data_IF_259857906376
#
_entry.id   IF_259857906376
#
_cell.length_a   1.000
_cell.length_b   1.000
_cell.length_c   1.000
_cell.angle_alpha   90.00
_cell.angle_beta   90.00
_cell.angle_gamma   90.00
#
_symmetry.space_group_name_H-M   'P 1'
#
loop_
_entity.id
_entity.type
_entity.pdbx_description
1 polymer ?
#
# COMPACT_ATOMS: atom_id res chain seq x y z
N UNK A 1 -69.26 12.42 20.88
CA UNK A 1 -67.74 12.77 21.12
C UNK A 1 -67.33 12.32 19.91
N UNK A 2 -66.75 12.31 18.87
CA UNK A 2 -65.95 12.23 17.70
C UNK A 2 -65.07 12.37 17.41
N UNK A 3 -63.96 11.87 18.44
CA UNK A 3 -62.44 12.43 17.53
C UNK A 3 -62.28 11.94 16.44
N UNK A 4 -62.18 13.13 15.81
CA UNK A 4 -61.50 13.36 14.16
C UNK A 4 -60.29 13.11 13.99
N UNK A 5 -59.59 11.70 14.14
CA UNK A 5 -57.80 11.62 14.21
C UNK A 5 -57.48 12.61 12.72
N UNK A 6 -57.14 13.61 12.57
CA UNK A 6 -56.55 13.99 11.00
C UNK A 6 -55.52 13.24 10.81
N UNK A 7 -55.22 12.91 9.72
CA UNK A 7 -53.85 12.25 9.37
C UNK A 7 -52.85 13.26 8.69
N UNK A 8 -52.20 14.02 9.78
CA UNK A 8 -50.64 14.77 8.96
C UNK A 8 -50.48 14.32 8.01
N UNK A 9 -50.32 14.50 6.77
CA UNK A 9 -49.11 14.29 5.65
C UNK A 9 -48.37 14.66 5.88
N UNK A 10 -46.87 13.82 5.89
CA UNK A 10 -45.74 13.86 5.64
C UNK A 10 -45.31 15.07 4.61
N UNK A 11 -45.11 15.58 4.18
CA UNK A 11 -44.21 16.64 3.09
C UNK A 11 -43.17 15.81 3.06
N UNK A 12 -42.86 15.34 1.75
CA UNK A 12 -41.60 15.15 1.70
C UNK A 12 -40.79 16.07 0.96
N UNK A 13 -39.79 17.21 1.89
CA UNK A 13 -39.39 17.92 1.46
C UNK A 13 -37.90 17.45 0.28
N UNK A 14 -38.11 17.68 -0.60
CA UNK A 14 -37.69 17.45 -1.10
C UNK A 14 -36.10 18.27 -1.52
N UNK A 15 -35.00 17.75 -0.44
CA UNK A 15 -33.45 18.10 -0.31
C UNK A 15 -33.09 17.46 -1.73
N UNK A 16 -33.01 18.53 -2.94
CA UNK A 16 -32.73 18.14 -3.93
C UNK A 16 -30.75 18.63 -4.08
N UNK A 17 -30.28 17.33 -3.76
CA UNK A 17 -29.28 17.30 -3.59
C UNK A 17 -28.36 17.86 -5.09
N UNK A 18 -27.96 19.69 -4.80
CA UNK A 18 -27.41 20.17 -6.20
C UNK A 18 -25.55 19.52 -5.95
N UNK A 19 -25.38 18.25 -5.51
CA UNK A 19 -23.90 18.05 -5.60
C UNK A 19 -23.93 17.67 -6.89
N UNK A 20 -23.54 18.73 -7.60
CA UNK A 20 -22.94 18.03 -8.38
C UNK A 20 -21.53 17.72 -8.65
N UNK A 21 -21.32 16.66 -8.49
CA UNK A 21 -19.92 16.04 -8.36
C UNK A 21 -19.11 16.57 -9.83
N UNK A 22 -17.84 17.35 -9.69
CA UNK A 22 -17.20 17.22 -11.09
C UNK A 22 -16.41 16.55 -10.84
N UNK A 23 -17.03 14.94 -11.29
CA UNK A 23 -16.06 13.95 -12.13
C UNK A 23 -14.67 14.34 -12.09
N UNK A 24 -13.62 14.25 -11.41
CA UNK A 24 -12.25 15.07 -11.69
C UNK A 24 -12.16 14.22 -13.13
N UNK A 25 -11.76 14.54 -14.23
CA UNK A 25 -11.59 13.70 -15.25
C UNK A 25 -9.79 13.05 -14.85
N UNK A 26 -9.60 11.81 -14.48
CA UNK A 26 -8.31 10.93 -14.54
C UNK A 26 -7.71 10.34 -15.66
N UNK A 27 -8.85 10.45 -16.86
CA UNK A 27 -8.37 10.26 -18.58
C UNK A 27 -6.79 10.48 -18.66
N UNK A 28 -5.58 9.37 -18.97
CA UNK A 28 -4.68 9.54 -19.47
C UNK A 28 -5.00 9.81 -21.01
N UNK A 29 -4.03 10.78 -21.58
CA UNK A 29 -3.65 11.08 -22.54
C UNK A 29 -2.35 9.57 -23.11
N UNK A 30 -2.43 9.31 -24.60
CA UNK A 30 -2.16 8.15 -24.86
C UNK A 30 -0.42 8.27 -24.79
N UNK A 31 0.02 9.27 -24.90
CA UNK A 31 1.34 9.79 -24.38
C UNK A 31 1.27 9.23 -22.77
N UNK A 32 1.05 9.73 -21.95
CA UNK A 32 0.78 9.42 -20.25
C UNK A 32 0.63 7.82 -20.15
N UNK A 33 -0.46 7.02 -20.89
CA UNK A 33 -0.25 6.32 -20.92
C UNK A 33 0.83 5.22 -21.09
N UNK A 34 1.39 5.51 -22.16
CA UNK A 34 2.78 5.06 -22.78
C UNK A 34 3.88 5.20 -21.77
N UNK A 35 3.80 6.37 -20.80
CA UNK A 35 4.92 6.70 -19.57
C UNK A 35 4.93 5.90 -18.48
N UNK A 36 2.79 5.46 -17.93
CA UNK A 36 2.81 4.50 -16.82
C UNK A 36 2.40 2.90 -16.94
N UNK A 37 2.45 2.42 -18.78
CA UNK A 37 2.22 1.25 -19.05
C UNK A 37 2.99 0.23 -17.75
N UNK A 38 2.63 -0.52 -17.11
CA UNK A 38 2.64 -1.48 -16.40
C UNK A 38 3.59 -1.04 -14.90
N UNK A 39 2.32 0.35 -14.34
CA UNK A 39 2.47 0.71 -13.21
C UNK A 39 1.48 -0.04 -12.40
N UNK A 40 0.73 -0.86 -12.76
CA UNK A 40 -0.05 -1.69 -12.15
C UNK A 40 0.41 -3.08 -11.77
N UNK A 41 1.34 -3.66 -11.79
CA UNK A 41 1.99 -4.88 -11.83
C UNK A 41 3.29 -4.83 -11.05
N UNK A 42 3.58 -3.44 -9.97
CA UNK A 42 4.66 -3.31 -9.12
C UNK A 42 4.81 -3.93 -8.64
N UNK A 43 5.68 -4.34 -8.03
CA UNK A 43 6.23 -5.65 -6.99
C UNK A 43 6.60 -4.00 -5.85
N UNK A 44 5.38 -4.84 -5.02
CA UNK A 44 6.06 -3.69 -3.50
C UNK A 44 6.99 -3.57 -3.10
N UNK A 45 7.52 -4.94 -3.16
CA UNK A 45 8.99 -5.39 -2.31
C UNK A 45 10.29 -4.95 -2.89
N UNK A 46 10.03 -5.42 -4.42
CA UNK A 46 11.00 -5.06 -5.23
C UNK A 46 11.24 -3.43 -6.46
N UNK A 47 9.88 -3.48 -6.77
CA UNK A 47 9.80 -2.25 -7.66
C UNK A 47 9.47 -0.62 -6.57
N UNK A 48 8.98 -0.87 -5.51
CA UNK A 48 8.73 0.15 -4.93
C UNK A 48 10.10 0.81 -3.86
N UNK A 49 10.71 2.21 -3.83
CA UNK A 49 11.85 2.35 -2.95
C UNK A 49 11.45 2.41 -1.63
N UNK A 50 12.58 1.82 -0.12
CA UNK A 50 12.19 1.85 0.56
C UNK A 50 12.61 2.56 1.58
N UNK A 51 12.16 3.64 2.46
CA UNK A 51 12.65 4.18 3.37
C UNK A 51 13.62 3.85 4.26
N UNK A 52 13.75 2.33 4.74
CA UNK A 52 14.87 1.83 5.05
C UNK A 52 16.16 1.18 4.14
N UNK A 53 17.18 1.55 4.43
CA UNK A 53 18.20 1.19 3.62
C UNK A 53 18.64 0.53 4.43
N UNK A 54 18.92 -1.17 3.98
CA UNK A 54 20.12 -2.27 4.36
C UNK A 54 21.63 -1.52 4.49
N UNK A 55 22.05 -1.02 5.81
CA UNK A 55 23.44 -1.22 5.44
C UNK A 55 24.53 -2.17 6.03
N UNK A 56 24.97 -2.77 4.79
CA UNK A 56 26.16 -3.43 5.41
C UNK A 56 25.95 -4.14 3.58
N UNK A 57 26.83 -5.41 3.67
CA UNK A 57 27.10 -6.39 2.56
C UNK A 57 25.81 -7.42 2.88
N UNK A 58 25.17 -7.47 2.05
CA UNK A 58 23.61 -7.80 2.04
C UNK A 58 23.94 -8.78 0.93
N UNK A 59 25.23 -8.90 0.32
CA UNK A 59 25.32 -10.26 -0.25
C UNK A 59 25.39 -11.93 -0.01
N UNK A 60 25.61 -11.45 1.26
CA UNK A 60 25.89 -13.14 2.39
C UNK A 60 24.37 -13.88 2.57
N UNK A 61 23.22 -13.09 1.93
CA UNK A 61 21.96 -13.85 2.86
C UNK A 61 21.67 -14.80 1.59
N UNK A 62 22.31 -15.69 1.08
CA UNK A 62 21.31 -16.56 0.07
C UNK A 62 21.47 -17.54 0.93
N UNK A 63 21.44 -17.81 2.32
CA UNK A 63 21.17 -19.35 3.04
C UNK A 63 19.52 -18.45 3.54
N UNK A 64 18.77 -19.93 2.44
CA UNK A 64 17.88 -19.56 3.51
C UNK A 64 17.58 -20.07 5.17
N UNK A 65 17.13 -18.94 6.47
CA UNK A 65 17.19 -18.90 7.59
C UNK A 65 16.47 -20.21 7.99
N UNK A 66 16.83 -21.17 9.19
CA UNK A 66 15.90 -22.33 9.83
C UNK A 66 15.09 -21.55 9.93
N UNK A 67 13.91 -22.11 9.78
CA UNK A 67 12.76 -21.79 11.12
C UNK A 67 12.87 -21.33 12.59
N UNK A 68 13.69 -21.88 13.12
CA UNK A 68 13.66 -21.24 14.23
C UNK A 68 14.48 -19.92 14.50
N UNK A 69 14.77 -19.37 13.02
CA UNK A 69 15.13 -17.82 13.39
C UNK A 69 14.61 -17.23 12.58
N UNK A 70 12.98 -16.96 12.78
CA UNK A 70 12.02 -16.85 12.32
C UNK A 70 11.08 -15.98 13.67
N UNK A 71 10.52 -15.16 13.54
CA UNK A 71 9.69 -14.58 14.46
C UNK A 71 8.81 -15.50 14.77
N UNK A 72 8.17 -15.79 16.32
CA UNK A 72 7.51 -17.09 16.76
C UNK A 72 6.07 -17.01 15.67
N UNK A 73 5.15 -16.21 15.58
CA UNK A 73 4.56 -16.01 14.36
C UNK A 73 4.18 -16.55 12.71
N UNK A 74 5.83 -15.94 12.92
CA UNK A 74 5.87 -17.07 10.92
C UNK A 74 6.70 -18.27 11.65
N UNK A 75 7.39 -18.90 12.36
CA UNK A 75 7.64 -20.31 13.02
C UNK A 75 5.82 -21.05 12.78
N UNK A 76 4.92 -20.57 13.66
CA UNK A 76 4.09 -21.19 13.94
C UNK A 76 3.06 -21.29 12.33
N UNK A 77 3.00 -19.97 11.58
CA UNK A 77 2.64 -20.09 10.00
C UNK A 77 3.26 -21.12 9.47
N UNK A 78 4.47 -21.69 9.62
CA UNK A 78 5.42 -22.43 8.16
C UNK A 78 5.01 -24.03 9.27
N UNK A 79 5.17 -24.06 9.73
CA UNK A 79 4.76 -25.18 11.00
C UNK A 79 3.57 -25.97 10.00
N UNK A 80 2.28 -24.52 10.59
CA UNK A 80 1.03 -24.95 9.72
C UNK A 80 1.31 -25.61 8.36
N UNK A 81 1.45 -25.23 7.64
CA UNK A 81 2.09 -25.21 6.43
C UNK A 81 2.15 -26.38 5.79
N UNK A 82 3.20 -27.53 6.45
CA UNK A 82 4.11 -28.48 6.72
C UNK A 82 3.15 -29.49 7.39
N UNK A 83 1.79 -29.16 7.73
CA UNK A 83 1.16 -30.47 8.56
C UNK A 83 0.85 -31.23 7.45
N UNK A 84 0.68 -32.55 7.57
CA UNK A 84 0.41 -33.49 6.24
C UNK A 84 1.72 -33.94 5.72
N UNK A 85 2.59 -33.28 5.30
CA UNK A 85 3.60 -33.23 4.08
C UNK A 85 4.18 -34.47 4.51
N UNK A 86 4.52 -35.80 3.41
CA UNK A 86 5.66 -36.51 3.31
C UNK A 86 6.98 -35.97 3.92
N UNK A 87 7.67 -37.11 5.29
CA UNK A 87 8.66 -36.63 5.60
C UNK A 87 10.32 -36.60 4.05
N UNK A 88 9.50 -37.12 2.96
CA UNK A 88 10.59 -37.50 2.11
C UNK A 88 10.81 -35.71 1.33
N UNK A 89 10.04 -35.39 1.47
CA UNK A 89 8.98 -33.77 0.77
C UNK A 89 9.50 -32.86 1.55
N UNK A 90 9.94 -33.30 2.98
CA UNK A 90 9.75 -31.90 4.02
C UNK A 90 10.57 -30.85 4.18
N UNK A 91 11.78 -30.98 3.50
CA UNK A 91 13.02 -30.26 3.74
C UNK A 91 12.62 -29.27 2.55
N UNK A 92 12.26 -29.63 1.22
CA UNK A 92 11.82 -29.04 0.42
C UNK A 92 10.84 -27.74 0.36
N UNK A 93 9.58 -28.22 0.89
CA UNK A 93 8.34 -27.88 1.51
C UNK A 93 9.08 -26.55 2.99
N UNK A 94 9.52 -27.31 3.91
CA UNK A 94 9.91 -26.00 4.57
C UNK A 94 10.89 -24.76 4.37
N UNK A 95 11.87 -24.93 3.42
CA UNK A 95 12.13 -23.95 2.38
C UNK A 95 11.30 -23.28 1.82
N UNK A 96 10.59 -23.67 1.06
CA UNK A 96 9.25 -23.24 0.60
C UNK A 96 9.06 -22.16 1.28
N UNK A 97 7.83 -23.09 2.16
CA UNK A 97 6.89 -22.15 3.31
C UNK A 97 7.98 -21.09 4.35
N UNK A 98 9.30 -21.26 3.99
CA UNK A 98 9.80 -20.03 5.02
C UNK A 98 9.91 -18.74 4.02
N UNK A 99 10.53 -19.12 2.84
CA UNK A 99 10.22 -18.31 1.60
C UNK A 99 8.96 -17.21 1.22
N UNK A 100 8.13 -17.99 1.47
CA UNK A 100 6.71 -17.43 1.82
C UNK A 100 6.61 -16.70 2.49
N UNK A 101 6.21 -17.05 4.05
CA UNK A 101 6.56 -16.84 5.22
C UNK A 101 7.48 -15.19 5.09
N UNK A 102 8.72 -15.22 4.78
CA UNK A 102 9.35 -14.08 4.98
C UNK A 102 9.01 -13.11 3.65
N UNK A 103 8.19 -13.43 2.58
CA UNK A 103 7.77 -12.77 1.76
C UNK A 103 6.69 -11.83 2.05
N UNK A 104 5.61 -12.69 3.18
CA UNK A 104 4.47 -12.04 3.53
C UNK A 104 5.11 -11.20 4.82
N UNK A 105 6.07 -11.44 5.21
CA UNK A 105 6.35 -10.69 6.68
C UNK A 105 7.19 -9.47 6.24
N UNK A 106 7.72 -9.25 4.82
CA UNK A 106 8.12 -8.33 3.67
C UNK A 106 7.02 -7.16 3.23
N UNK A 107 6.22 -7.81 2.84
CA UNK A 107 5.14 -6.84 2.64
C UNK A 107 4.73 -6.35 3.60
N UNK A 108 4.10 -7.33 4.57
CA UNK A 108 3.41 -6.37 5.98
C UNK A 108 4.35 -5.26 6.56
N UNK A 109 5.80 -5.13 6.68
CA UNK A 109 6.39 -4.27 7.42
C UNK A 109 6.65 -3.23 5.61
N UNK A 110 6.89 -3.55 4.76
CA UNK A 110 6.59 -2.56 3.66
C UNK A 110 5.33 -1.38 3.32
N UNK A 111 3.99 -2.52 3.88
CA UNK A 111 2.85 -1.27 3.79
C UNK A 111 2.60 -0.48 5.11
N UNK A 112 3.63 -1.12 6.31
CA UNK A 112 3.63 -0.31 7.69
C UNK A 112 4.46 0.70 7.71
N UNK A 113 5.81 0.33 6.67
CA UNK A 113 6.93 1.82 6.46
C UNK A 113 6.41 2.61 5.74
N UNK A 114 6.01 2.34 4.43
CA UNK A 114 5.05 3.37 3.32
C UNK A 114 6.25 3.23 2.05
N UNK A 115 5.82 3.98 1.19
CA UNK A 115 7.25 4.57 0.09
C UNK A 115 8.25 5.39 0.47
N UNK A 116 9.51 4.82 -0.01
CA UNK A 116 10.60 5.72 0.30
C UNK A 116 10.73 6.56 -0.80
N UNK A 117 11.72 7.83 -0.12
CA UNK A 117 12.14 8.95 -1.28
C UNK A 117 12.49 8.24 -2.89
N UNK A 118 11.83 8.94 -3.83
CA UNK A 118 11.77 8.80 -5.07
C UNK A 118 10.79 8.04 -5.56
N UNK A 119 9.95 7.42 -4.40
CA UNK A 119 8.79 6.56 -5.37
C UNK A 119 8.06 7.44 -5.68
N UNK A 120 7.23 6.70 -6.42
CA UNK A 120 5.72 7.65 -7.50
C UNK A 120 5.00 7.79 -7.21
N UNK A 121 3.79 8.81 -6.93
CA UNK A 121 2.70 9.32 -6.62
C UNK A 121 1.48 8.20 -6.38
N UNK A 122 1.86 7.32 -7.64
CA UNK A 122 1.00 5.95 -7.67
C UNK A 122 1.60 4.51 -6.23
N UNK A 123 2.65 4.73 -6.47
CA UNK A 123 2.97 3.58 -5.05
C UNK A 123 3.00 3.85 -3.90
N UNK A 124 3.15 5.45 -3.77
CA UNK A 124 2.89 6.08 -2.24
C UNK A 124 1.51 5.95 -2.22
N UNK A 125 0.33 6.14 -2.79
CA UNK A 125 -0.90 6.43 -2.94
C UNK A 125 -1.74 4.61 -2.46
N UNK A 126 -0.97 3.42 -3.67
CA UNK A 126 -0.76 2.66 -3.01
C UNK A 126 -0.30 1.94 -2.14
N UNK A 127 0.46 1.93 -1.06
CA UNK A 127 1.00 1.72 -0.05
C UNK A 127 0.24 2.55 1.60
N UNK A 128 -0.08 3.63 1.09
CA UNK A 128 -1.14 4.27 1.88
C UNK A 128 -2.76 4.01 2.25
N UNK A 129 -2.76 3.34 1.00
CA UNK A 129 -4.49 2.23 0.74
C UNK A 129 -4.17 1.31 1.63
N UNK A 130 -3.17 0.68 1.30
CA UNK A 130 -2.86 -1.06 1.95
C UNK A 130 -3.03 -0.44 3.27
N UNK A 131 -2.14 0.60 3.88
CA UNK A 131 -1.67 0.73 5.07
C UNK A 131 -2.76 0.80 5.99
N UNK A 132 -4.30 1.67 5.41
CA UNK A 132 -5.48 1.99 5.61
C UNK A 132 -6.32 0.73 6.35
N UNK A 133 -6.15 0.15 5.06
CA UNK A 133 -6.88 -1.50 5.23
C UNK A 133 -6.63 -2.28 6.17
N UNK A 134 -5.14 -2.51 6.44
CA UNK A 134 -3.71 -3.02 7.55
C UNK A 134 -4.78 -3.11 9.00
N UNK A 135 -4.48 -1.05 8.62
CA UNK A 135 -4.84 -1.17 10.23
C UNK A 135 -6.04 -1.51 10.64
N UNK A 136 -7.55 -1.00 9.43
CA UNK A 136 -8.55 -1.10 9.68
C UNK A 136 -9.19 -2.86 10.04
N UNK A 137 -7.76 -3.75 9.42
CA UNK A 137 -8.16 -5.03 9.42
C UNK A 137 -7.50 -5.64 11.10
N UNK A 138 -6.52 -5.15 11.66
CA UNK A 138 -5.94 -5.20 13.19
C UNK A 138 -6.92 -4.85 13.83
N UNK A 139 -8.11 -3.59 13.49
CA UNK A 139 -9.00 -2.90 14.63
C UNK A 139 -9.91 -4.17 14.39
N UNK A 140 -10.61 -4.53 13.73
CA UNK A 140 -11.36 -5.74 13.32
C UNK A 140 -11.47 -7.27 14.25
N UNK A 141 -10.10 -7.69 14.05
CA UNK A 141 -9.29 -8.69 14.39
C UNK A 141 -9.13 -8.89 16.22
N UNK A 142 -8.98 -7.09 16.56
CA UNK A 142 -8.93 -6.93 17.86
C UNK A 142 -10.31 -6.74 18.46
N UNK A 143 -11.65 -6.21 18.17
CA UNK A 143 -12.30 -6.33 18.46
C UNK A 143 -13.61 -7.89 17.87
N UNK A 144 -13.37 -8.50 17.16
CA UNK A 144 -13.46 -9.89 16.89
C UNK A 144 -13.61 -10.08 18.03
N UNK A 145 -12.17 -10.37 18.89
CA UNK A 145 -11.08 -11.39 19.87
C UNK A 145 -12.26 -10.60 20.92
N UNK A 146 -12.41 -9.25 21.25
CA UNK A 146 -12.96 -9.04 22.49
C UNK A 146 -14.50 -9.97 22.82
N UNK A 147 -15.35 -9.32 21.58
CA UNK A 147 -16.66 -10.38 21.47
C UNK A 147 -17.23 -11.84 21.62
N UNK A 148 -15.65 -12.41 21.38
CA UNK A 148 -15.13 -13.86 21.38
C UNK A 148 -15.02 -14.27 22.82
N UNK A 149 -14.69 -13.48 23.11
CA UNK A 149 -13.83 -13.33 24.60
C UNK A 149 -14.99 -14.16 25.72
N UNK A 150 -15.27 -15.28 26.51
CA UNK A 150 -15.48 -15.67 27.13
C UNK A 150 -15.20 -15.74 29.04
N UNK A 151 -16.04 -15.21 29.84
CA UNK A 151 -15.49 -14.47 30.80
C UNK A 151 -15.48 -15.81 32.01
N UNK A 152 -17.08 -16.40 31.91
CA UNK A 152 -17.34 -18.00 32.47
C UNK A 152 -17.99 -18.94 31.90
N UNK A 153 -18.53 -19.84 32.04
CA UNK A 153 -19.70 -20.66 31.79
C UNK A 153 -20.39 -21.48 32.71
N UNK A 154 -21.63 -20.39 32.30
CA UNK A 154 -23.14 -21.15 33.59
C UNK A 154 -23.40 -22.37 32.94
N UNK A 155 -24.15 -23.34 34.06
CA UNK A 155 -24.81 -24.20 33.76
C UNK A 155 -26.30 -24.07 33.43
N UNK A 156 -26.54 -24.65 32.25
CA UNK A 156 -27.69 -24.22 31.85
C UNK A 156 -28.90 -25.47 31.89
N UNK A 157 -29.77 -25.67 32.17
CA UNK A 157 -30.28 -27.31 32.24
C UNK A 157 -31.51 -27.19 31.68
N UNK A 158 -31.85 -28.35 30.60
CA UNK A 158 -32.84 -28.52 29.58
C UNK A 158 -34.20 -28.77 30.25
N UNK A 159 -34.93 -28.20 30.07
CA UNK A 159 -36.17 -28.28 31.18
C UNK A 159 -36.95 -29.40 30.54
N UNK A 160 -36.84 -30.41 29.29
CA UNK A 160 -37.47 -31.39 28.96
C UNK A 160 -36.50 -32.65 29.34
N UNK A 161 -35.03 -32.90 29.08
CA UNK A 161 -34.33 -33.55 29.46
C UNK A 161 -33.56 -33.70 30.59
N UNK A 162 -33.91 -32.63 31.47
CA UNK A 162 -33.15 -32.48 32.78
C UNK A 162 -31.28 -32.42 32.09
N UNK A 163 -30.68 -32.72 31.30
CA UNK A 163 -29.14 -32.72 30.71
C UNK A 163 -28.73 -31.13 30.87
N UNK A 164 -27.36 -31.24 31.69
CA UNK A 164 -26.78 -30.25 32.28
C UNK A 164 -25.76 -29.68 31.01
N UNK A 165 -26.21 -28.78 30.49
CA UNK A 165 -25.18 -27.86 29.21
C UNK A 165 -24.24 -27.16 29.88
N UNK A 166 -23.33 -26.74 29.22
CA UNK A 166 -22.28 -25.26 29.49
C UNK A 166 -22.93 -24.59 28.80
N UNK A 167 -23.20 -22.86 28.88
CA UNK A 167 -23.56 -22.04 28.41
C UNK A 167 -22.27 -20.91 28.25
N UNK A 168 -21.98 -20.56 27.33
CA UNK A 168 -20.67 -19.37 27.45
C UNK A 168 -21.46 -18.17 28.11
N UNK A 169 -20.45 -17.30 29.15
CA UNK A 169 -21.13 -15.87 29.19
C UNK A 169 -20.26 -14.94 28.88
N UNK A 170 -19.97 -14.11 27.65
CA UNK A 170 -19.02 -13.89 27.44
C UNK A 170 -18.70 -12.47 28.42
N UNK A 171 -17.58 -12.22 27.86
CA UNK A 171 -17.00 -10.93 28.83
C UNK A 171 -17.62 -9.41 28.17
N UNK A 172 -18.03 -9.69 26.93
CA UNK A 172 -18.86 -8.54 26.67
C UNK A 172 -20.29 -8.27 26.02
N UNK A 173 -21.08 -7.84 26.94
CA UNK A 173 -22.60 -7.80 26.62
C UNK A 173 -23.65 -6.54 26.78
N UNK A 174 -24.84 -6.62 26.65
CA UNK A 174 -25.64 -5.49 26.73
C UNK A 174 -25.35 -4.58 25.80
N UNK A 175 -25.30 -3.35 26.03
CA UNK A 175 -24.98 -1.90 24.90
C UNK A 175 -23.47 -1.77 24.48
N UNK A 176 -22.51 -2.60 25.54
CA UNK A 176 -20.91 -2.29 25.30
C UNK A 176 -21.25 -3.17 23.86
N UNK A 177 -21.41 -4.74 23.77
CA UNK A 177 -21.77 -5.40 22.79
C UNK A 177 -22.18 -4.85 21.35
N UNK A 178 -23.52 -4.27 21.80
CA UNK A 178 -24.02 -3.51 20.24
C UNK A 178 -22.81 -2.70 19.68
N UNK A 179 -22.60 -2.12 20.38
CA UNK A 179 -21.38 -0.84 20.04
C UNK A 179 -20.44 -1.58 18.87
N UNK A 180 -19.76 -2.10 19.93
CA UNK A 180 -18.57 -3.34 19.28
C UNK A 180 -18.97 -3.80 18.00
N UNK A 181 -20.04 -4.14 17.89
CA UNK A 181 -20.62 -5.07 16.85
C UNK A 181 -21.13 -3.39 15.64
N UNK A 182 -21.48 -2.97 15.98
CA UNK A 182 -22.01 -1.73 15.50
C UNK A 182 -20.11 -0.85 14.21
N UNK A 183 -19.30 -0.90 15.63
CA UNK A 183 -17.86 -0.30 14.98
C UNK A 183 -17.37 -1.75 14.01
N UNK A 184 -17.74 -2.88 14.19
CA UNK A 184 -17.21 -3.76 13.11
C UNK A 184 -18.19 -3.67 12.03
N UNK A 185 -19.14 -3.78 11.75
CA UNK A 185 -20.00 -3.40 10.37
C UNK A 185 -19.37 -1.95 9.82
N UNK A 186 -18.84 -0.74 10.57
CA UNK A 186 -18.18 0.43 10.24
C UNK A 186 -17.24 -0.20 9.52
N UNK A 187 -16.15 -0.76 10.16
CA UNK A 187 -14.90 -0.99 9.68
C UNK A 187 -15.20 -2.20 8.59
N UNK A 188 -15.80 -3.11 8.12
CA UNK A 188 -16.26 -3.83 6.79
C UNK A 188 -16.50 -3.00 6.11
N UNK A 189 -17.45 -1.64 6.28
CA UNK A 189 -17.83 -0.86 5.10
C UNK A 189 -16.78 0.57 5.17
N UNK A 190 -15.63 0.65 5.72
CA UNK A 190 -14.40 1.52 5.36
C UNK A 190 -13.88 0.93 4.54
N UNK A 191 -13.71 -0.27 4.97
CA UNK A 191 -12.80 -1.48 4.12
C UNK A 191 -13.70 -1.73 2.53
N UNK A 192 -14.35 -2.01 2.38
CA UNK A 192 -14.96 -2.06 1.34
C UNK A 192 -15.11 -0.62 0.30
N UNK A 193 -15.13 0.75 0.59
CA UNK A 193 -14.72 1.53 0.19
C UNK A 193 -13.25 1.96 -0.02
N UNK A 194 -12.32 1.66 0.43
CA UNK A 194 -10.84 2.10 0.27
C UNK A 194 -10.70 0.72 -0.91
N UNK A 195 -10.88 -0.36 -0.79
CA UNK A 195 -10.49 -1.04 -1.63
C UNK A 195 -11.42 -1.43 -3.19
N UNK A 196 -12.73 -0.51 -3.09
CA UNK A 196 -13.75 -0.09 -3.48
C UNK A 196 -13.10 0.57 -4.62
N UNK A 197 -14.60 1.80 -4.95
CA UNK A 197 -14.40 3.07 -6.10
C UNK A 197 -13.95 3.98 -5.30
N UNK A 198 -13.86 4.41 -3.94
CA UNK A 198 -12.87 5.40 -3.81
C UNK A 198 -11.60 4.83 -4.17
N UNK A 199 -10.94 3.74 -3.51
CA UNK A 199 -9.52 3.57 -3.61
C UNK A 199 -8.64 3.50 -5.37
N UNK A 200 -10.31 2.65 -6.26
CA UNK A 200 -9.91 2.82 -7.40
C UNK A 200 -9.69 4.12 -8.18
N UNK A 201 -10.21 5.39 -7.34
CA UNK A 201 -10.11 6.45 -7.97
C UNK A 201 -9.12 7.23 -7.33
N UNK A 202 -9.13 6.86 -6.32
CA UNK A 202 -7.49 7.79 -6.12
C UNK A 202 -6.44 7.45 -6.55
N UNK A 203 -6.17 5.89 -7.05
CA UNK A 203 -5.18 5.52 -7.33
C UNK A 203 -5.25 5.86 -8.94
N UNK A 204 -6.25 5.86 -9.55
CA UNK A 204 -6.63 6.57 -11.05
C UNK A 204 -5.95 8.09 -11.00
N UNK A 205 -6.41 9.06 -10.22
CA UNK A 205 -5.81 10.19 -9.43
C UNK A 205 -3.84 10.13 -9.36
N UNK A 206 -3.48 9.05 -8.48
CA UNK A 206 -1.72 9.18 -8.44
C UNK A 206 -1.48 8.42 -9.88
N UNK A 207 -1.98 7.74 -10.22
CA UNK A 207 -1.65 7.35 -12.10
C UNK A 207 -1.44 8.33 -12.82
N UNK A 208 -2.28 9.26 -12.43
CA UNK A 208 -2.22 10.74 -13.79
C UNK A 208 -0.84 11.49 -13.27
N UNK A 209 -1.18 11.72 -11.77
CA UNK A 209 -0.04 12.80 -11.41
C UNK A 209 1.27 11.74 -11.62
N UNK A 210 1.61 10.67 -11.56
CA UNK A 210 2.73 9.67 -12.00
C UNK A 210 3.22 9.85 -13.37
N UNK A 211 1.95 9.67 -14.33
CA UNK A 211 2.50 10.40 -15.68
C UNK A 211 3.37 11.89 -15.77
N UNK A 212 2.30 12.62 -15.36
CA UNK A 212 3.21 14.08 -14.77
C UNK A 212 4.52 14.20 -14.24
N UNK A 213 4.61 13.62 -13.62
CA UNK A 213 6.24 13.15 -12.42
C UNK A 213 7.17 12.47 -13.26
N UNK A 214 6.65 11.77 -14.32
CA UNK A 214 7.54 10.99 -15.47
C UNK A 214 8.26 12.14 -16.05
N UNK A 215 6.95 12.56 -17.00
CA UNK A 215 7.20 13.52 -17.78
C UNK A 215 7.92 14.34 -17.29
N UNK A 216 8.02 15.23 -16.12
CA UNK A 216 9.00 16.39 -15.71
C UNK A 216 10.33 15.94 -15.51
N UNK A 217 10.73 14.44 -15.21
CA UNK A 217 11.58 13.74 -14.70
C UNK A 217 12.28 13.47 -16.02
N UNK A 218 11.61 12.88 -16.97
CA UNK A 218 12.50 13.24 -18.85
C UNK A 218 12.63 14.28 -19.53
N UNK A 219 12.06 15.09 -19.02
CA UNK A 219 11.86 16.69 -19.90
C UNK A 219 13.07 17.14 -18.95
N UNK A 220 13.38 16.83 -17.31
CA UNK A 220 14.64 18.14 -16.69
C UNK A 220 15.72 16.60 -17.26
N UNK A 221 15.91 15.72 -17.63
CA UNK A 221 16.73 14.89 -18.15
C UNK A 221 17.71 15.21 -19.93
N UNK A 222 16.61 15.45 -20.26
CA UNK A 222 16.38 16.38 -21.70
C UNK A 222 17.31 17.67 -21.24
N UNK A 223 16.91 18.32 -20.80
CA UNK A 223 17.29 19.93 -20.49
C UNK A 223 19.24 19.83 -20.25
N UNK A 224 18.93 18.66 -18.62
CA UNK A 224 20.30 18.44 -18.41
C UNK A 224 21.59 17.97 -19.35
N UNK A 225 21.00 17.10 -19.97
CA UNK A 225 22.09 16.44 -21.39
C UNK A 225 21.95 17.79 -22.52
N UNK A 226 21.60 18.80 -22.68
CA UNK A 226 21.44 19.90 -23.81
C UNK A 226 22.35 20.87 -23.12
N UNK A 227 22.12 21.14 -22.08
CA UNK A 227 23.02 22.19 -21.58
C UNK A 227 24.67 21.58 -21.20
N UNK A 228 24.80 19.90 -20.92
CA UNK A 228 26.34 19.36 -21.34
C UNK A 228 26.84 19.37 -22.38
N UNK A 229 25.98 18.97 -23.42
CA UNK A 229 26.35 19.70 -24.73
C UNK A 229 26.77 21.00 -24.97
N UNK A 230 26.34 21.89 -24.92
CA UNK A 230 26.40 23.37 -24.80
C UNK A 230 27.32 23.91 -24.40
N UNK A 231 27.59 23.22 -23.06
CA UNK A 231 28.95 23.46 -22.19
C UNK A 231 30.20 23.08 -22.76
N UNK A 232 30.23 21.47 -23.28
CA UNK A 232 31.33 21.17 -24.13
C UNK A 232 31.80 22.11 -25.36
N UNK A 233 30.20 22.34 -26.01
CA UNK A 233 30.70 23.17 -27.18
C UNK A 233 31.29 24.46 -26.98
N UNK A 234 31.00 25.20 -25.81
CA UNK A 234 31.52 26.39 -25.35
C UNK A 234 33.21 26.45 -24.69
N UNK A 235 33.42 25.12 -24.12
CA UNK A 235 34.67 24.75 -23.95
C UNK A 235 35.52 24.94 -25.05
N UNK A 236 34.71 23.79 -26.38
CA UNK A 236 36.12 23.88 -27.31
C UNK A 236 36.08 24.66 -28.25
N UNK A 237 35.08 25.80 -28.15
CA UNK A 237 35.48 27.06 -29.20
C UNK A 237 36.13 28.36 -28.38
N UNK A 238 36.33 27.95 -27.02
CA UNK A 238 37.03 28.57 -26.11
C UNK A 238 38.64 28.34 -26.55
N UNK A 239 39.31 26.43 -26.70
CA UNK A 239 40.11 26.00 -26.64
C UNK A 239 40.53 26.81 -28.21
N UNK A 240 39.48 26.81 -28.95
CA UNK A 240 39.72 27.10 -30.71
C UNK A 240 40.40 28.74 -30.80
N UNK A 241 39.69 29.53 -30.25
CA UNK A 241 39.89 30.59 -30.04
C UNK A 241 41.18 31.04 -29.33
N UNK A 242 41.61 30.32 -28.30
CA UNK A 242 43.08 30.58 -27.82
C UNK A 242 44.03 30.16 -28.14
N UNK A 243 43.97 29.14 -29.11
CA UNK A 243 44.66 28.65 -29.86
C UNK A 243 45.38 29.60 -31.23
N UNK A 244 43.59 30.24 -31.62
CA UNK A 244 44.08 31.25 -32.99
C UNK A 244 44.74 32.49 -32.76
N UNK A 245 44.30 32.70 -31.16
CA UNK A 245 45.51 33.97 -30.44
C UNK A 245 46.37 33.90 -30.56
N UNK A 246 47.05 32.90 -30.36
CA UNK A 246 48.30 32.38 -30.12
C UNK A 246 49.05 32.52 -31.13
N UNK A 247 48.26 31.14 -32.41
CA UNK A 247 49.05 31.31 -33.90
C UNK A 247 49.26 32.95 -33.96
N UNK A 248 48.05 34.04 -34.08
CA UNK A 248 48.52 34.98 -34.52
C UNK A 248 48.87 36.26 -34.06
N UNK A 249 49.26 36.15 -32.20
CA UNK A 249 50.85 36.77 -32.10
C UNK A 249 51.82 36.29 -32.91
N UNK A 250 52.18 34.99 -32.74
CA UNK A 250 53.47 34.47 -33.37
C UNK A 250 53.80 35.34 -34.42
N UNK A 251 52.45 34.80 -35.82
CA UNK A 251 52.78 35.62 -36.68
C UNK A 251 53.49 37.07 -37.12
N UNK A 252 52.78 37.71 -35.95
CA UNK A 252 52.94 39.21 -35.79
C UNK A 252 54.26 39.24 -35.73
N UNK A 253 54.96 38.77 -34.69
CA UNK A 253 56.20 38.55 -34.17
C UNK A 253 57.35 38.24 -35.44
N UNK A 254 56.99 37.33 -36.05
CA UNK A 254 58.14 36.75 -37.17
C UNK A 254 57.84 37.92 -38.24
N UNK A 255 56.96 39.11 -38.41
CA UNK A 255 56.99 39.63 -39.72
C UNK A 255 57.76 41.25 -39.13
N UNK A 256 58.09 41.52 -38.25
CA UNK A 256 58.90 42.62 -37.59
C UNK A 256 60.21 41.91 -37.04
#
# INVERSE_FOLDING_TARGET
>A
MSDTTTNGSFAVDGTESTFTATTADYTLTPDEEALVAGIEDLDPIDSIPSPVVATGDTSRFAIVPPVTALPPALQEYVRQQLVGIPQERLAEAERGAILVAMRKNALELRVKQGAGPGATPYARELLDISRAIYDLEREFDTISAQLAEVDRYETDTDPVTGAASPRPVYAVDGQRRRALEQRLAQITYEISLKDGEEGRRRLAKAKKETAEFLKAQRDQLAEDAEARAMAEQMNREARIKAKAEMYAKHNRSSLG
#
